data_IF_544695644796
#
_entry.id   IF_544695644796
#
_cell.length_a   1.000
_cell.length_b   1.000
_cell.length_c   1.000
_cell.angle_alpha   90.00
_cell.angle_beta   90.00
_cell.angle_gamma   90.00
#
_symmetry.space_group_name_H-M   'P 1'
#
loop_
_entity.id
_entity.type
_entity.pdbx_description
1 polymer ?
#
# COMPACT_ATOMS: atom_id res chain seq x y z
N UNK A 1 2.16 -13.06 18.43
CA UNK A 1 2.88 -12.46 17.97
C UNK A 1 3.31 -11.30 18.65
N UNK A 2 5.11 -10.76 18.33
CA UNK A 2 5.78 -10.39 19.22
C UNK A 2 5.60 -9.10 18.38
N UNK A 3 4.91 -8.03 19.55
CA UNK A 3 4.77 -6.21 19.03
C UNK A 3 6.50 -5.74 19.82
N UNK A 4 6.87 -5.65 18.66
CA UNK A 4 8.17 -4.76 18.64
C UNK A 4 8.16 -3.66 18.70
N UNK A 5 8.42 -3.31 19.44
CA UNK A 5 8.61 -1.38 19.85
C UNK A 5 8.89 -0.68 18.58
N UNK A 6 8.88 -1.25 17.38
CA UNK A 6 8.70 -0.21 15.77
C UNK A 6 7.34 -0.05 15.32
N UNK A 7 6.28 -1.24 15.72
CA UNK A 7 5.10 -1.21 14.89
C UNK A 7 4.40 0.19 15.15
N UNK A 8 3.92 0.64 14.13
CA UNK A 8 2.85 2.39 13.99
C UNK A 8 1.99 1.53 13.32
N UNK A 9 0.72 2.68 13.94
CA UNK A 9 -0.41 2.27 13.17
C UNK A 9 -1.08 3.10 12.31
N UNK A 10 -1.25 3.33 10.96
CA UNK A 10 -1.37 3.74 9.92
C UNK A 10 -3.32 4.26 10.18
N UNK A 11 -3.80 5.47 10.25
CA UNK A 11 -5.31 5.13 10.11
C UNK A 11 -5.60 5.92 8.87
N UNK A 12 -6.64 4.61 8.53
CA UNK A 12 -7.48 5.40 6.99
C UNK A 12 -8.88 5.65 7.25
N UNK A 13 -9.39 6.57 6.48
CA UNK A 13 -10.34 6.67 5.96
C UNK A 13 -11.49 5.66 4.93
N UNK A 14 -12.49 5.03 5.19
CA UNK A 14 -12.81 3.92 4.14
C UNK A 14 -14.87 3.89 4.50
N UNK A 15 -15.64 4.66 3.75
CA UNK A 15 -16.70 4.14 3.82
C UNK A 15 -16.99 5.44 4.85
N UNK A 16 -15.96 6.21 5.36
CA UNK A 16 -17.05 7.06 6.69
C UNK A 16 -16.30 6.37 7.91
N UNK A 17 -15.83 5.34 8.24
CA UNK A 17 -14.96 4.56 8.91
C UNK A 17 -13.73 4.63 9.07
N UNK A 18 -12.99 4.92 10.27
CA UNK A 18 -11.88 5.09 10.59
C UNK A 18 -11.29 3.53 10.89
N UNK A 19 -10.19 3.57 10.19
CA UNK A 19 -9.77 1.71 10.03
C UNK A 19 -7.59 2.34 10.41
N UNK A 20 -7.40 1.40 11.44
CA UNK A 20 -5.99 1.18 12.01
C UNK A 20 -5.72 0.18 11.44
N UNK A 21 -4.21 -0.07 9.98
CA UNK A 21 -3.70 -0.73 9.92
C UNK A 21 -1.66 -0.99 10.62
N UNK A 22 -1.98 -2.16 11.30
CA UNK A 22 -0.14 -2.02 12.08
C UNK A 22 0.61 -2.15 10.88
N UNK A 23 1.83 -1.78 10.75
CA UNK A 23 2.95 -1.51 9.89
C UNK A 23 4.19 -2.08 10.62
N UNK A 24 5.39 -1.99 10.23
CA UNK A 24 6.69 -2.40 10.82
C UNK A 24 7.22 -0.62 10.92
N UNK A 25 7.27 -0.13 9.85
CA UNK A 25 7.67 1.86 9.91
C UNK A 25 6.97 2.59 8.85
N UNK A 26 7.35 3.81 9.02
CA UNK A 26 7.42 4.72 8.23
C UNK A 26 8.17 5.34 7.87
N UNK A 27 8.67 4.73 6.72
CA UNK A 27 9.84 5.61 6.22
C UNK A 27 10.03 7.04 5.79
N UNK A 28 8.98 8.01 5.18
CA UNK A 28 9.20 9.01 4.27
C UNK A 28 7.84 8.97 3.55
N UNK A 29 7.66 10.42 3.41
CA UNK A 29 6.61 10.50 2.33
C UNK A 29 7.51 10.98 0.89
N UNK A 30 6.80 10.48 -0.19
CA UNK A 30 7.40 10.70 -1.61
C UNK A 30 6.43 11.42 -2.28
N UNK A 31 6.90 12.38 -3.08
CA UNK A 31 6.44 12.50 -4.86
C UNK A 31 6.28 11.90 -5.68
N UNK A 32 5.33 10.83 -6.36
CA UNK A 32 5.70 10.03 -7.77
C UNK A 32 4.62 10.33 -8.58
N UNK A 33 4.96 10.51 -9.87
CA UNK A 33 4.62 11.54 -11.12
C UNK A 33 3.85 10.18 -11.64
N UNK A 34 2.31 10.27 -12.11
CA UNK A 34 1.58 9.30 -12.72
C UNK A 34 1.97 8.61 -14.09
N UNK A 35 2.96 9.08 -14.15
CA UNK A 35 3.78 8.55 -16.07
C UNK A 35 4.99 7.71 -15.24
N UNK A 36 5.27 7.88 -13.74
CA UNK A 36 6.58 6.92 -13.17
C UNK A 36 5.62 5.68 -12.88
N UNK A 37 4.06 5.90 -12.88
CA UNK A 37 4.02 4.73 -12.37
C UNK A 37 3.05 3.53 -13.30
N UNK A 38 3.92 1.99 -13.48
CA UNK A 38 3.43 0.88 -14.23
C UNK A 38 1.85 0.26 -13.81
N UNK A 39 1.16 -0.16 -14.43
CA UNK A 39 -0.14 -0.59 -14.23
C UNK A 39 -0.04 -1.91 -13.45
N UNK A 40 -0.61 -2.72 -12.57
CA UNK A 40 -0.66 -3.83 -11.84
C UNK A 40 -0.04 -5.23 -12.92
N UNK A 41 -0.17 -4.96 -14.32
CA UNK A 41 -0.61 -6.06 -15.93
C UNK A 41 0.65 -7.39 -15.45
N UNK A 42 1.92 -6.95 -14.85
CA UNK A 42 3.09 -8.13 -14.46
C UNK A 42 2.81 -9.19 -13.54
N UNK A 43 1.52 -8.83 -12.60
CA UNK A 43 0.82 -9.30 -11.82
C UNK A 43 -0.60 -10.11 -11.86
N UNK A 44 -0.85 -9.72 -12.80
CA UNK A 44 -2.23 -10.51 -13.57
C UNK A 44 -2.60 -12.23 -13.24
N UNK A 45 -3.52 -12.13 -12.72
CA UNK A 45 -4.04 -13.13 -12.25
C UNK A 45 -3.47 -14.15 -10.86
N UNK A 46 -2.81 -13.16 -10.09
CA UNK A 46 -2.89 -13.43 -8.62
C UNK A 46 -4.05 -12.96 -7.72
N UNK A 47 -4.33 -13.28 -6.77
CA UNK A 47 -5.49 -12.70 -5.92
C UNK A 47 -4.66 -11.33 -5.18
N UNK A 48 -3.19 -11.50 -5.42
CA UNK A 48 -2.43 -10.20 -4.69
C UNK A 48 -2.83 -9.29 -5.38
N UNK A 49 -3.05 -9.16 -6.81
CA UNK A 49 -2.90 -8.24 -7.71
C UNK A 49 -4.11 -7.58 -7.48
N UNK A 50 -5.59 -8.13 -7.38
CA UNK A 50 -6.30 -7.09 -7.19
C UNK A 50 -6.44 -6.47 -5.91
N UNK A 51 -5.19 -6.13 -5.33
CA UNK A 51 -4.99 -5.20 -4.11
C UNK A 51 -3.79 -4.00 -4.47
N UNK A 52 -3.54 -4.32 -5.75
CA UNK A 52 -2.08 -3.44 -6.18
C UNK A 52 -2.72 -2.58 -6.97
N UNK A 53 -2.64 -1.46 -7.01
CA UNK A 53 -2.86 -0.12 -7.43
C UNK A 53 -2.04 0.02 -8.54
N UNK A 54 -0.97 -0.45 -8.66
CA UNK A 54 0.24 -0.29 -9.35
C UNK A 54 1.85 -0.47 -8.63
N UNK A 55 2.75 -0.13 -10.08
CA UNK A 55 4.26 -0.15 -9.12
C UNK A 55 4.64 1.16 -10.05
N UNK A 56 5.55 2.09 -8.65
CA UNK A 56 6.12 3.06 -8.76
C UNK A 56 8.02 3.04 -9.21
N UNK A 57 8.33 3.93 -9.68
CA UNK A 57 10.10 3.68 -9.64
C UNK A 57 10.20 5.20 -9.12
N UNK A 58 10.87 5.34 -8.09
CA UNK A 58 11.46 6.21 -7.31
C UNK A 58 12.83 6.57 -7.19
N UNK A 59 13.85 6.77 -7.50
CA UNK A 59 15.08 7.19 -7.38
C UNK A 59 15.70 5.46 -7.36
N UNK A 60 15.51 4.85 -8.63
CA UNK A 60 15.83 3.47 -8.75
C UNK A 60 14.95 2.09 -7.41
N UNK A 61 14.17 3.12 -6.71
CA UNK A 61 13.50 2.05 -5.53
C UNK A 61 12.26 2.12 -6.54
N UNK A 62 11.95 0.73 -6.16
CA UNK A 62 10.42 -0.27 -6.74
C UNK A 62 9.41 -0.30 -5.55
N UNK A 63 8.53 0.99 -5.86
CA UNK A 63 7.50 0.68 -4.60
C UNK A 63 5.62 0.70 -5.06
N UNK A 64 5.51 -0.10 -4.35
CA UNK A 64 4.57 -1.20 -4.72
C UNK A 64 3.32 -0.15 -4.03
N UNK A 65 2.19 0.32 -5.02
CA UNK A 65 0.84 1.25 -4.63
C UNK A 65 0.19 0.24 -3.96
N UNK A 66 -0.27 0.59 -2.82
CA UNK A 66 -1.87 -0.49 -2.61
C UNK A 66 -3.13 0.14 -2.78
N UNK A 67 -4.02 -0.63 -3.09
CA UNK A 67 -5.42 0.01 -3.22
C UNK A 67 -5.86 -0.46 -2.01
N UNK A 68 -6.08 0.62 -1.25
CA UNK A 68 -6.56 0.48 0.49
C UNK A 68 -7.65 -0.01 1.02
N UNK A 69 -8.82 0.81 -0.44
CA UNK A 69 -10.39 0.65 -0.27
C UNK A 69 -10.50 -0.96 -0.24
N UNK A 70 -9.87 -1.42 -0.97
CA UNK A 70 -9.84 -2.97 -1.49
C UNK A 70 -9.31 -4.11 -0.45
N UNK A 71 -8.34 -3.55 0.21
CA UNK A 71 -7.01 -4.12 1.10
C UNK A 71 -8.36 -4.84 2.52
N UNK A 72 -9.10 -3.47 2.71
CA UNK A 72 -9.82 -3.29 4.09
C UNK A 72 -11.31 -3.74 3.87
N UNK A 73 -11.90 -3.93 2.53
CA UNK A 73 -12.98 -4.42 2.01
C UNK A 73 -13.30 -5.61 2.11
N UNK A 74 -12.11 -6.44 2.25
CA UNK A 74 -12.07 -7.60 2.32
C UNK A 74 -11.56 -8.39 3.47
N UNK A 75 -11.55 -7.25 4.73
CA UNK A 75 -11.65 -7.71 6.38
C UNK A 75 -13.00 -7.96 7.03
#
# INVERSE_FOLDING_TARGET
HEETAQSRIIVVEVGGESIGMIVDAVSEVLRLPEDQIEPPTQMAGTESADYISGLGKVNDRLVLLLDVEKVVENV
#
